data_IF_882160282715
#
_entry.id   IF_882160282715
#
_cell.length_a   1.000
_cell.length_b   1.000
_cell.length_c   1.000
_cell.angle_alpha   90.00
_cell.angle_beta   90.00
_cell.angle_gamma   90.00
#
_symmetry.space_group_name_H-M   'P 1'
#
loop_
_entity.id
_entity.type
_entity.pdbx_description
1 polymer ?
#
# COMPACT_ATOMS: atom_id res chain seq x y z
N UNK A 1 14.25 -7.81 -21.03
CA UNK A 1 13.91 -7.51 -19.48
C UNK A 1 13.02 -8.89 -19.63
N UNK A 2 13.70 -9.96 -18.57
CA UNK A 2 12.84 -11.19 -18.31
C UNK A 2 12.03 -11.06 -17.51
N UNK A 3 10.95 -10.48 -18.03
CA UNK A 3 9.45 -10.64 -17.09
C UNK A 3 9.42 -11.93 -16.41
N UNK A 4 9.32 -12.19 -15.11
CA UNK A 4 8.53 -13.97 -14.55
C UNK A 4 7.58 -14.24 -15.46
N UNK A 5 7.70 -15.19 -15.69
CA UNK A 5 5.94 -16.03 -16.35
C UNK A 5 4.94 -15.27 -15.68
N UNK A 6 3.83 -15.08 -16.60
CA UNK A 6 2.58 -14.50 -16.08
C UNK A 6 2.06 -15.40 -15.35
N UNK A 7 2.16 -16.54 -15.70
CA UNK A 7 1.35 -17.96 -14.61
C UNK A 7 1.83 -18.14 -13.18
N UNK A 8 3.59 -18.04 -13.09
CA UNK A 8 4.54 -18.13 -12.36
C UNK A 8 4.25 -16.36 -11.13
N UNK A 9 4.08 -15.45 -11.70
CA UNK A 9 3.47 -14.62 -10.63
C UNK A 9 2.21 -14.68 -10.60
N UNK A 10 1.19 -15.27 -11.02
CA UNK A 10 -0.44 -15.63 -10.97
C UNK A 10 -0.56 -16.50 -9.83
N UNK A 11 0.58 -17.60 -9.47
CA UNK A 11 0.67 -18.77 -8.80
C UNK A 11 1.19 -18.33 -7.53
N UNK A 12 2.29 -17.56 -7.21
CA UNK A 12 2.78 -16.82 -6.12
C UNK A 12 1.78 -16.01 -5.74
N UNK A 13 1.13 -15.11 -6.49
CA UNK A 13 -0.30 -14.31 -5.84
C UNK A 13 -1.20 -14.97 -5.02
N UNK A 14 -1.38 -16.18 -5.46
CA UNK A 14 -2.61 -17.12 -5.23
C UNK A 14 -2.15 -18.21 -3.86
N UNK A 15 -0.99 -18.77 -3.90
CA UNK A 15 -0.04 -19.30 -2.97
C UNK A 15 -0.17 -18.24 -1.66
N UNK A 16 0.20 -16.76 -1.85
CA UNK A 16 0.33 -15.87 -0.65
C UNK A 16 -1.06 -15.37 -0.12
N UNK A 17 -1.98 -14.98 -1.15
CA UNK A 17 -3.29 -14.96 -0.49
C UNK A 17 -4.26 -16.11 0.02
N UNK A 18 -3.65 -17.49 -0.25
CA UNK A 18 -3.88 -18.92 0.67
C UNK A 18 -3.18 -18.53 1.95
N UNK A 19 -1.70 -18.42 1.78
CA UNK A 19 -1.11 -18.12 3.01
C UNK A 19 -1.70 -17.10 4.16
N UNK A 20 -1.97 -15.60 3.86
CA UNK A 20 -2.51 -15.11 4.03
C UNK A 20 -3.55 -14.78 4.98
N UNK A 21 -4.65 -15.69 4.08
CA UNK A 21 -6.08 -16.20 4.81
C UNK A 21 -5.67 -16.87 6.08
N UNK A 22 -4.39 -17.94 5.89
CA UNK A 22 -4.59 -18.98 6.98
C UNK A 22 -3.81 -18.32 7.87
N UNK A 23 -3.16 -16.80 8.21
CA UNK A 23 -2.51 -16.60 9.31
C UNK A 23 -2.98 -15.74 9.29
N UNK A 24 -4.09 -15.35 9.04
CA UNK A 24 -5.05 -14.15 9.38
C UNK A 24 -3.91 -12.45 8.71
N UNK A 25 -3.08 -12.59 8.06
CA UNK A 25 -2.63 -10.97 7.93
C UNK A 25 -2.94 -10.40 7.50
N UNK A 26 -3.19 -8.64 7.84
CA UNK A 26 -3.13 -7.74 8.05
C UNK A 26 -2.65 -6.68 7.23
N UNK A 27 -3.36 -5.91 6.28
CA UNK A 27 -2.81 -4.64 5.81
C UNK A 27 -1.82 -3.96 6.66
N UNK A 28 -0.40 -3.74 6.43
CA UNK A 28 0.08 -2.46 7.81
C UNK A 28 -0.31 -1.20 7.67
N UNK A 29 -0.72 -0.58 8.90
CA UNK A 29 -1.21 0.49 9.11
C UNK A 29 0.13 1.39 9.81
N UNK A 30 0.24 2.39 9.09
CA UNK A 30 1.30 3.06 9.83
C UNK A 30 0.97 4.61 10.72
N UNK A 31 -0.24 4.65 10.63
CA UNK A 31 -0.71 5.87 11.55
C UNK A 31 -0.30 7.08 11.56
N UNK A 32 -0.46 8.49 12.14
CA UNK A 32 -0.58 9.76 11.95
C UNK A 32 0.83 10.19 11.78
N UNK A 33 1.42 9.52 13.33
CA UNK A 33 2.81 10.15 13.69
C UNK A 33 3.90 9.93 12.54
N UNK A 34 3.76 8.27 12.00
CA UNK A 34 5.12 7.76 11.18
C UNK A 34 4.54 8.85 10.03
N UNK A 35 3.35 9.40 9.97
CA UNK A 35 3.67 10.46 8.62
C UNK A 35 4.00 11.76 8.31
N UNK A 36 4.38 12.13 9.76
CA UNK A 36 5.08 13.18 9.91
C UNK A 36 6.55 13.79 9.49
N UNK A 37 6.48 14.69 8.39
CA UNK A 37 7.69 15.07 7.63
C UNK A 37 8.92 14.35 8.62
N UNK A 38 9.44 14.78 9.74
CA UNK A 38 10.56 14.05 10.39
C UNK A 38 10.75 12.84 10.97
N UNK A 39 9.95 11.99 10.22
CA UNK A 39 9.83 10.41 10.60
C UNK A 39 9.84 9.80 8.97
N UNK A 40 10.38 10.68 8.01
CA UNK A 40 10.40 10.50 6.33
C UNK A 40 11.11 9.47 6.18
N UNK A 41 12.80 9.48 7.00
CA UNK A 41 13.39 7.94 6.91
C UNK A 41 12.49 6.75 7.30
N UNK A 42 12.13 7.03 8.97
CA UNK A 42 11.71 5.69 9.01
C UNK A 42 10.37 5.21 8.54
N UNK A 43 9.37 5.92 8.09
CA UNK A 43 8.65 5.33 7.33
C UNK A 43 9.25 5.02 5.61
N UNK A 44 10.20 5.45 5.22
CA UNK A 44 10.52 4.47 3.76
C UNK A 44 10.95 3.51 4.13
N UNK A 45 11.31 3.14 5.59
CA UNK A 45 12.26 2.09 6.16
C UNK A 45 10.71 0.95 6.42
N UNK A 46 9.84 1.41 7.25
CA UNK A 46 8.75 0.61 7.76
C UNK A 46 7.80 0.03 6.37
N UNK A 47 8.25 1.19 4.88
CA UNK A 47 6.87 0.73 3.97
C UNK A 47 7.63 -0.76 3.42
N UNK A 48 9.09 -0.61 3.55
CA UNK A 48 10.01 -1.99 2.97
C UNK A 48 8.80 -3.22 3.65
N UNK A 49 8.69 -3.35 5.02
CA UNK A 49 7.81 -4.44 5.86
C UNK A 49 6.64 -4.14 5.71
N UNK A 50 6.07 -3.89 4.92
CA UNK A 50 4.28 -4.09 4.26
C UNK A 50 4.22 -5.65 3.68
N UNK A 51 3.30 -6.86 4.30
CA UNK A 51 3.03 -7.76 4.24
C UNK A 51 2.71 -8.04 2.80
N UNK A 52 2.91 -9.34 1.68
CA UNK A 52 2.92 -9.55 1.01
C UNK A 52 1.46 -10.91 1.02
N UNK A 53 0.33 -10.05 0.47
CA UNK A 53 -1.03 -11.05 0.68
C UNK A 53 -1.76 -11.51 -0.25
N UNK A 54 -0.54 -11.56 -1.37
CA UNK A 54 -1.84 -11.77 -2.81
C UNK A 54 -3.17 -10.82 -2.76
N UNK A 55 -4.20 -11.53 -3.74
CA UNK A 55 -5.35 -10.67 -4.14
C UNK A 55 -6.20 -10.66 -2.91
N UNK A 56 -5.82 -11.38 -1.46
CA UNK A 56 -7.01 -11.60 -0.49
C UNK A 56 -7.10 -10.21 -0.11
N UNK A 57 -7.99 -10.02 0.24
CA UNK A 57 -9.00 -8.92 1.52
C UNK A 57 -9.13 -9.52 2.64
N UNK A 58 -8.93 -9.50 3.96
CA UNK A 58 -9.11 -9.86 5.29
C UNK A 58 -10.37 -9.14 5.52
N UNK A 59 -11.35 -10.12 6.42
CA UNK A 59 -12.66 -10.14 6.81
C UNK A 59 -12.48 -8.61 7.62
N UNK A 60 -13.56 -7.09 7.81
CA UNK A 60 -13.40 -6.05 7.66
C UNK A 60 -11.96 -5.28 7.10
N UNK A 61 -11.58 -5.66 6.23
CA UNK A 61 -11.05 -4.58 5.08
C UNK A 61 -11.40 -4.63 3.87
N UNK A 62 -11.78 -3.52 3.33
CA UNK A 62 -12.18 -3.15 2.07
C UNK A 62 -10.84 -2.55 0.88
N UNK A 63 -10.60 -2.79 -0.22
CA UNK A 63 -9.47 -2.26 -1.02
C UNK A 63 -10.02 -0.77 -1.48
N UNK A 64 -9.48 0.19 -0.99
CA UNK A 64 -9.60 1.39 -1.72
C UNK A 64 -9.03 1.66 -2.59
N UNK A 65 -10.23 2.05 -3.94
CA UNK A 65 -9.64 2.78 -5.51
C UNK A 65 -8.71 3.60 -5.17
N UNK A 66 -7.65 3.33 -6.12
CA UNK A 66 -6.57 4.38 -6.37
C UNK A 66 -7.20 5.43 -6.64
N UNK A 67 -8.23 5.79 -7.35
CA UNK A 67 -8.89 7.79 -7.49
C UNK A 67 -9.35 7.88 -5.91
N UNK A 68 -9.74 6.98 -5.08
CA UNK A 68 -9.78 7.68 -3.70
C UNK A 68 -8.80 8.25 -3.19
N UNK A 69 -7.67 7.73 -3.55
CA UNK A 69 -6.85 7.99 -2.59
C UNK A 69 -6.04 9.58 -2.49
N UNK A 70 -5.54 10.01 -1.18
CA UNK A 70 -4.59 11.33 -1.34
C UNK A 70 -3.50 11.33 -1.91
N UNK A 71 -3.48 11.92 -3.07
CA UNK A 71 -2.20 12.06 -3.69
C UNK A 71 -1.28 13.84 -3.46
N UNK A 72 -0.19 13.37 -3.06
CA UNK A 72 0.71 14.53 -2.78
C UNK A 72 0.62 15.45 -4.05
N UNK A 73 0.40 16.54 -4.00
CA UNK A 73 0.99 17.76 -4.83
C UNK A 73 2.48 17.30 -5.54
N UNK A 74 3.55 16.65 -4.78
CA UNK A 74 4.99 16.65 -5.59
C UNK A 74 4.27 15.58 -6.58
N UNK A 75 3.87 14.53 -6.90
CA UNK A 75 3.24 13.55 -7.82
C UNK A 75 2.34 14.16 -8.93
N UNK A 76 2.18 15.21 -8.66
CA UNK A 76 1.62 15.62 -10.41
C UNK A 76 -0.13 15.07 -11.11
N UNK A 77 -0.43 14.29 -10.35
CA UNK A 77 -1.46 12.99 -11.14
C UNK A 77 -0.71 11.71 -11.71
N UNK A 78 0.63 11.80 -11.56
CA UNK A 78 0.99 10.24 -11.90
C UNK A 78 0.38 9.07 -11.65
N UNK A 79 -0.41 8.94 -10.42
CA UNK A 79 -1.13 7.62 -9.91
C UNK A 79 -1.80 7.48 -11.21
N UNK A 80 -2.17 8.37 -11.96
CA UNK A 80 -3.67 7.87 -13.32
C UNK A 80 -3.30 7.11 -14.58
N UNK A 81 -1.41 6.99 -14.46
CA UNK A 81 -0.38 6.87 -15.84
C UNK A 81 0.33 5.44 -15.49
N UNK A 82 0.14 5.14 -13.99
CA UNK A 82 0.74 4.18 -13.60
C UNK A 82 0.37 2.92 -13.26
N UNK A 83 -1.14 2.26 -13.60
CA UNK A 83 -2.35 1.30 -13.35
C UNK A 83 -1.94 0.24 -13.94
N UNK A 84 -2.20 -0.97 -13.43
CA UNK A 84 -1.77 -2.38 -13.48
C UNK A 84 -3.69 -3.14 -13.66
N UNK A 85 -3.79 -2.17 -12.72
CA UNK A 85 -5.62 -2.45 -11.97
C UNK A 85 -6.08 -0.79 -11.29
N UNK A 86 -7.41 -0.71 -11.61
CA UNK A 86 -7.70 0.36 -11.46
C UNK A 86 -8.00 0.87 -9.49
N UNK A 87 -7.47 -0.26 -8.94
CA UNK A 87 -7.55 -0.71 -7.45
C UNK A 87 -6.37 -0.75 -7.26
N UNK A 88 -5.33 -0.77 -7.77
CA UNK A 88 -4.22 -1.21 -7.28
C UNK A 88 -2.30 -0.05 -7.66
N UNK A 89 -1.49 0.13 -7.25
CA UNK A 89 -0.48 0.94 -7.26
C UNK A 89 0.92 0.35 -8.17
N UNK A 90 1.47 0.64 -8.67
CA UNK A 90 2.50 -0.50 -8.99
C UNK A 90 3.88 0.14 -8.75
N UNK A 91 4.44 -0.35 -7.99
CA UNK A 91 5.84 0.40 -7.35
C UNK A 91 6.94 -0.39 -7.72
N UNK A 92 8.11 0.61 -7.94
CA UNK A 92 9.37 -0.41 -8.01
C UNK A 92 9.97 -0.49 -6.84
N UNK A 93 10.11 -1.97 -5.78
CA UNK A 93 10.92 -1.88 -4.72
C UNK A 93 12.21 -1.71 -4.80
N UNK A 94 13.15 -2.05 -5.82
CA UNK A 94 14.51 -2.40 -6.26
C UNK A 94 15.06 -1.03 -5.70
N UNK A 95 14.64 0.10 -5.40
CA UNK A 95 15.19 1.00 -5.01
C UNK A 95 15.98 1.94 -6.33
N UNK A 96 15.77 1.85 -7.57
CA UNK A 96 16.37 2.42 -8.59
C UNK A 96 15.67 2.85 -9.49
N UNK A 97 14.65 2.63 -9.09
CA UNK A 97 13.19 3.32 -10.14
C UNK A 97 13.14 5.00 -10.44
N UNK A 98 13.23 4.91 -11.74
CA UNK A 98 13.00 6.59 -12.19
C UNK A 98 11.87 7.40 -12.09
N UNK A 99 11.70 8.32 -12.61
CA UNK A 99 10.53 9.14 -12.49
C UNK A 99 10.08 8.80 -13.69
N UNK A 100 10.71 8.53 -15.25
CA UNK A 100 10.41 8.28 -16.38
C UNK A 100 9.91 7.00 -16.40
N UNK A 101 9.82 6.02 -15.57
CA UNK A 101 9.03 4.73 -15.19
C UNK A 101 8.02 4.54 -15.22
N UNK A 102 7.02 3.30 -15.62
CA UNK A 102 5.87 3.33 -15.08
C UNK A 102 5.42 2.50 -13.84
N UNK A 103 6.03 3.35 -13.08
CA UNK A 103 5.98 2.67 -11.90
C UNK A 103 6.40 3.52 -10.57
N UNK A 104 5.84 3.62 -9.88
CA UNK A 104 6.33 5.03 -8.46
C UNK A 104 7.65 4.04 -8.23
N UNK A 105 8.51 5.22 -7.56
CA UNK A 105 9.66 5.15 -7.04
C UNK A 105 9.34 4.57 -5.34
N UNK A 106 10.40 4.28 -4.87
CA UNK A 106 10.00 3.56 -3.38
C UNK A 106 9.90 5.24 -2.34
N UNK A 107 10.39 6.41 -2.93
CA UNK A 107 10.30 7.81 -2.48
C UNK A 107 8.57 8.37 -2.90
N UNK A 108 8.56 7.80 -3.78
CA UNK A 108 6.96 8.51 -4.15
C UNK A 108 6.03 7.41 -3.55
N UNK A 109 5.87 6.09 -3.67
CA UNK A 109 5.12 4.95 -2.87
C UNK A 109 4.93 5.95 -1.06
N UNK A 110 6.47 5.87 -0.45
CA UNK A 110 6.66 6.75 0.95
C UNK A 110 5.72 7.86 0.51
N UNK A 111 5.86 9.10 0.07
CA UNK A 111 4.86 9.83 0.16
C UNK A 111 3.21 9.85 -0.14
N UNK A 112 3.07 8.50 -0.52
CA UNK A 112 1.59 8.14 -0.86
C UNK A 112 1.28 7.43 0.51
N UNK A 113 2.08 7.11 1.24
CA UNK A 113 1.79 6.52 2.41
C UNK A 113 1.34 7.31 3.16
N UNK A 114 2.20 8.59 3.47
CA UNK A 114 2.28 9.63 4.36
C UNK A 114 1.09 10.41 3.98
N UNK A 115 0.58 10.66 3.03
CA UNK A 115 -0.49 11.01 2.40
C UNK A 115 -1.84 10.59 3.21
N UNK A 116 -1.61 8.95 3.39
CA UNK A 116 -3.13 8.44 3.95
C UNK A 116 -2.69 7.55 5.06
N UNK A 117 -2.31 7.63 6.02
CA UNK A 117 -1.76 7.33 7.35
C UNK A 117 -2.60 6.44 7.71
N UNK A 118 -3.70 6.92 7.91
CA UNK A 118 -5.01 5.52 8.63
C UNK A 118 -5.37 4.90 7.49
N UNK A 119 -4.48 4.47 6.23
CA UNK A 119 -4.81 3.11 5.18
C UNK A 119 -4.24 2.17 5.63
N UNK A 120 -4.01 1.01 5.44
CA UNK A 120 -3.79 -0.59 5.26
C UNK A 120 -2.77 -0.53 3.75
N UNK A 121 -1.81 -0.74 4.16
CA UNK A 121 -1.00 -1.25 3.05
C UNK A 121 -0.20 -2.62 3.03
N UNK A 122 -0.43 -3.11 1.49
CA UNK A 122 -0.08 -4.79 1.40
C UNK A 122 -0.28 -5.00 -0.01
N UNK A 123 1.16 -5.99 -0.24
CA UNK A 123 1.49 -6.70 -1.68
C UNK A 123 0.48 -7.37 -1.86
N UNK A 124 0.14 -7.10 -3.26
CA UNK A 124 -1.11 -7.90 -3.94
C UNK A 124 -0.16 -9.04 -4.96
N UNK A 125 0.86 -8.55 -5.72
CA UNK A 125 2.00 -9.26 -6.70
C UNK A 125 3.28 -8.68 -6.62
N UNK A 126 3.79 -9.61 -6.71
CA UNK A 126 5.35 -9.38 -6.12
C UNK A 126 6.02 -9.77 -7.74
N UNK A 127 6.77 -8.93 -8.21
CA UNK A 127 8.02 -9.54 -9.55
C UNK A 127 9.23 -9.04 -8.86
N UNK A 128 10.34 -9.33 -9.73
CA UNK A 128 11.97 -9.59 -9.31
C UNK A 128 12.12 -8.13 -8.58
N UNK A 129 11.52 -6.96 -9.33
CA UNK A 129 12.17 -5.48 -9.27
C UNK A 129 10.69 -4.57 -8.72
N UNK A 130 10.01 -5.00 -9.09
CA UNK A 130 8.21 -4.15 -9.31
C UNK A 130 7.32 -5.17 -8.46
N UNK A 131 6.51 -4.21 -7.73
CA UNK A 131 5.13 -4.55 -6.70
C UNK A 131 3.92 -4.02 -7.01
N UNK A 132 2.87 -4.78 -7.01
CA UNK A 132 1.69 -4.72 -6.78
C UNK A 132 1.27 -4.02 -5.98
N UNK A 133 0.79 -2.71 -5.58
CA UNK A 133 0.21 -2.89 -3.73
C UNK A 133 -1.38 -2.33 -4.02
N UNK A 134 -1.84 -2.74 -2.97
CA UNK A 134 -3.29 -2.18 -2.71
C UNK A 134 -3.23 -1.67 -1.43
N UNK A 135 -4.15 -0.27 -1.52
CA UNK A 135 -4.06 -0.21 -0.15
C UNK A 135 -5.92 -0.10 0.18
N UNK A 136 -6.06 -0.53 1.77
CA UNK A 136 -7.18 -1.17 2.66
C UNK A 136 -7.77 -0.25 3.67
N UNK A 137 -8.88 0.12 3.62
CA UNK A 137 -9.84 0.68 4.72
C UNK A 137 -10.47 -0.32 5.29
N UNK A 138 -10.16 -0.13 7.30
CA UNK A 138 -10.89 -0.89 7.67
C UNK A 138 -12.44 -0.87 7.87
N UNK A 139 -13.41 -1.32 7.62
CA UNK A 139 -14.47 -1.32 8.03
C UNK A 139 -15.17 -0.66 9.17
N UNK A 140 -14.92 -0.88 10.36
CA UNK A 140 -15.13 -0.69 11.51
C UNK A 140 -13.70 0.57 12.14
N UNK A 141 -12.97 1.05 11.03
CA UNK A 141 -12.20 2.29 10.97
C UNK A 141 -12.82 3.89 10.84
N UNK A 142 -12.24 4.92 11.90
CA UNK A 142 -13.11 6.01 11.74
C UNK A 142 -13.23 6.30 9.92
N UNK A 143 -14.67 6.37 9.62
CA UNK A 143 -15.01 6.93 8.55
C UNK A 143 -13.92 8.53 7.81
N UNK A 144 -13.48 8.70 6.56
CA UNK A 144 -12.69 10.11 6.52
C UNK A 144 -13.58 11.24 7.06
N UNK A 145 -13.33 11.44 8.19
CA UNK A 145 -14.14 13.11 8.11
C UNK A 145 -14.78 13.08 9.65
N UNK A 146 -14.62 11.62 10.98
CA UNK A 146 -14.65 11.68 11.98
C UNK A 146 -13.31 11.73 12.75
N UNK A 147 -13.31 13.26 13.59
CA UNK A 147 -11.93 13.15 14.50
C UNK A 147 -12.31 12.44 15.58
N UNK A 148 -11.37 11.51 15.96
CA UNK A 148 -11.42 10.83 17.34
C UNK A 148 -11.84 11.52 18.34
N UNK A 149 -12.94 11.69 19.14
CA UNK A 149 -13.59 11.92 19.89
C UNK A 149 -12.59 11.55 21.09
N UNK A 150 -12.32 12.63 21.74
CA UNK A 150 -11.34 13.09 22.68
C UNK A 150 -11.92 12.34 24.19
N UNK A 151 -12.56 11.53 24.61
CA UNK A 151 -13.32 11.21 25.76
C UNK A 151 -11.94 9.99 26.45
N UNK A 152 -11.81 10.47 27.49
CA UNK A 152 -10.86 9.70 28.55
C UNK A 152 -11.13 8.68 28.95
N UNK A 153 -11.03 7.37 28.78
CA UNK A 153 -11.16 6.03 29.22
C UNK A 153 -11.28 5.94 30.70
N UNK A 154 -12.01 5.99 31.55
CA UNK A 154 -11.74 5.35 33.16
C UNK A 154 -10.94 4.40 33.58
N UNK A 155 -10.01 5.00 34.29
CA UNK A 155 -8.75 3.35 35.02
C UNK A 155 -9.30 1.59 35.11
#
# INVERSE_FOLDING_TARGET
MIMMDPREMNRLADEAAARAKRENVKPKVFGTRLAEPQHRELLAEAVRGIPFMGRYAPANWEIVPRDELAVPASMGGRLKWLSCDDDYVFVDMSGFGSKSEPALTAEEFTELVAANPLLGWAIAEVGQFQAVVGAYRHVDGPAPGSSPSNDPQPW
#
